data_IF_537086159538
#
_entry.id   IF_537086159538
#
_cell.length_a   1.000
_cell.length_b   1.000
_cell.length_c   1.000
_cell.angle_alpha   90.00
_cell.angle_beta   90.00
_cell.angle_gamma   90.00
#
_symmetry.space_group_name_H-M   'P 1'
#
loop_
_entity.id
_entity.type
_entity.pdbx_description
1 polymer ?
#
# COMPACT_ATOMS: atom_id res chain seq x y z
N UNK A 1 17.49 11.57 -13.45
CA UNK A 1 16.63 10.40 -13.27
C UNK A 1 16.48 10.19 -11.94
N UNK A 2 15.21 8.57 -12.20
CA UNK A 2 14.73 8.53 -10.88
C UNK A 2 15.26 7.11 -10.69
N UNK A 3 15.85 7.16 -8.97
CA UNK A 3 16.33 6.26 -8.19
C UNK A 3 15.35 5.32 -7.50
N UNK A 4 15.56 3.72 -7.33
CA UNK A 4 15.05 3.26 -6.22
C UNK A 4 15.16 3.64 -4.98
N UNK A 5 14.37 4.32 -4.18
CA UNK A 5 14.93 4.82 -2.90
C UNK A 5 14.29 3.94 -1.55
N UNK A 6 13.41 3.19 -2.12
CA UNK A 6 12.76 2.72 -0.74
C UNK A 6 11.46 0.99 -1.06
N UNK A 7 11.97 0.09 -0.74
CA UNK A 7 11.20 -0.82 -0.91
C UNK A 7 10.28 -1.30 0.20
N UNK A 8 8.70 -1.27 0.13
CA UNK A 8 7.58 -1.99 1.10
C UNK A 8 7.14 -3.46 0.37
N UNK A 9 7.61 -4.47 1.53
CA UNK A 9 7.08 -5.51 1.00
C UNK A 9 5.48 -5.86 1.87
N UNK A 10 4.61 -6.87 1.25
CA UNK A 10 3.58 -6.83 1.90
C UNK A 10 3.64 -8.22 1.72
N UNK A 11 3.46 -8.86 3.06
CA UNK A 11 3.35 -10.58 3.01
C UNK A 11 2.50 -10.84 4.29
N UNK A 12 2.67 -12.15 4.07
CA UNK A 12 2.39 -13.01 5.75
C UNK A 12 3.17 -13.22 6.39
N UNK A 13 2.75 -13.74 7.48
CA UNK A 13 4.03 -14.15 8.66
C UNK A 13 3.89 -15.82 8.60
N UNK A 14 4.82 -16.15 8.18
CA UNK A 14 5.57 -17.80 8.15
C UNK A 14 5.17 -18.52 9.71
N UNK A 15 4.20 -19.73 9.17
CA UNK A 15 4.17 -20.53 10.71
C UNK A 15 5.61 -20.23 11.41
N UNK A 16 6.67 -20.70 10.91
CA UNK A 16 7.86 -20.53 11.80
C UNK A 16 9.23 -19.89 10.89
N UNK A 17 9.73 -18.88 11.85
CA UNK A 17 11.01 -18.64 11.60
C UNK A 17 11.44 -17.85 10.15
N UNK A 18 10.84 -17.74 9.29
CA UNK A 18 10.91 -17.76 7.52
C UNK A 18 11.36 -16.40 7.38
N UNK A 19 11.12 -15.02 8.05
CA UNK A 19 10.74 -13.89 7.53
C UNK A 19 9.41 -13.55 6.92
N UNK A 20 9.11 -13.04 5.94
CA UNK A 20 7.76 -12.34 5.27
C UNK A 20 7.69 -13.44 4.33
N UNK A 21 6.27 -13.88 3.98
CA UNK A 21 6.19 -14.77 2.44
C UNK A 21 5.36 -13.61 1.75
N UNK A 22 5.83 -12.91 0.84
CA UNK A 22 5.74 -11.65 -0.12
C UNK A 22 4.27 -12.41 -1.29
N UNK A 23 3.43 -11.83 -0.30
CA UNK A 23 2.20 -11.28 -1.46
C UNK A 23 2.27 -9.83 -2.87
N UNK A 24 2.66 -9.33 -2.39
CA UNK A 24 3.09 -7.61 -3.20
C UNK A 24 4.63 -7.18 -2.86
N UNK A 25 4.66 -6.23 -3.78
CA UNK A 25 5.63 -5.39 -3.79
C UNK A 25 5.60 -3.67 -4.06
N UNK A 26 6.14 -2.77 -3.34
CA UNK A 26 5.81 -1.57 -4.13
C UNK A 26 7.24 -1.34 -3.87
N UNK A 27 7.68 -1.01 -5.08
CA UNK A 27 8.97 0.23 -5.31
C UNK A 27 9.01 1.45 -5.40
N UNK A 28 9.43 2.50 -4.10
CA UNK A 28 9.72 3.61 -4.48
C UNK A 28 10.51 4.33 -5.05
N UNK A 29 10.08 5.44 -6.13
CA UNK A 29 11.58 5.92 -7.04
C UNK A 29 11.29 7.08 -6.85
N UNK A 30 12.40 7.80 -6.52
CA UNK A 30 12.23 9.54 -6.26
C UNK A 30 13.12 9.93 -7.57
N UNK A 31 11.86 10.94 -8.07
CA UNK A 31 12.25 12.83 -9.09
C UNK A 31 10.79 12.98 -9.25
N UNK A 32 11.06 14.35 -9.49
CA UNK A 32 10.87 15.33 -8.52
C UNK A 32 10.10 14.97 -7.25
N UNK A 33 8.70 14.07 -8.14
CA UNK A 33 7.41 13.21 -6.99
C UNK A 33 7.86 12.19 -6.98
N UNK A 34 7.90 11.68 -5.61
CA UNK A 34 8.02 10.08 -4.89
C UNK A 34 6.45 9.63 -6.35
N UNK A 35 7.54 7.89 -6.33
CA UNK A 35 6.56 7.76 -6.99
C UNK A 35 6.48 5.70 -6.76
N UNK A 36 5.54 5.06 -6.28
CA UNK A 36 5.56 3.73 -6.46
C UNK A 36 5.11 2.57 -7.43
N UNK A 37 5.63 1.73 -7.82
CA UNK A 37 5.38 1.01 -8.60
C UNK A 37 4.62 -0.22 -8.37
N UNK A 38 3.95 -0.91 -8.19
CA UNK A 38 3.72 -1.88 -7.65
C UNK A 38 4.04 -3.27 -7.97
N UNK A 39 4.05 -4.60 -7.46
CA UNK A 39 3.80 -5.66 -8.24
C UNK A 39 3.40 -6.68 -7.20
N UNK A 40 2.87 -7.74 -8.16
CA UNK A 40 1.89 -8.82 -7.36
C UNK A 40 3.10 -10.16 -7.43
N UNK A 41 3.39 -10.96 -6.05
CA UNK A 41 4.03 -11.99 -6.63
C UNK A 41 3.07 -12.99 -6.45
N UNK A 42 3.41 -13.92 -7.44
CA UNK A 42 2.99 -15.51 -8.09
C UNK A 42 3.28 -16.61 -7.20
N UNK A 43 2.94 -17.75 -7.59
CA UNK A 43 3.06 -18.57 -6.91
C UNK A 43 4.57 -19.60 -7.44
N UNK A 44 4.85 -19.32 -8.54
CA UNK A 44 6.33 -18.94 -9.25
C UNK A 44 7.28 -18.39 -8.99
N UNK A 45 7.32 -17.62 -7.86
CA UNK A 45 8.28 -16.19 -7.34
C UNK A 45 8.29 -15.34 -8.28
N UNK A 46 7.66 -15.06 -9.57
CA UNK A 46 7.73 -14.19 -10.36
C UNK A 46 6.97 -13.23 -10.10
N UNK A 47 7.42 -11.35 -11.10
CA UNK A 47 6.57 -10.49 -10.13
C UNK A 47 5.78 -9.78 -11.18
N UNK A 48 4.68 -9.82 -10.99
CA UNK A 48 3.65 -8.82 -11.95
C UNK A 48 3.22 -7.60 -11.58
N UNK A 49 3.78 -6.83 -12.55
CA UNK A 49 3.74 -5.35 -12.58
C UNK A 49 2.27 -4.92 -12.73
N UNK A 50 1.41 -4.15 -11.21
CA UNK A 50 0.57 -3.72 -11.75
C UNK A 50 0.84 -2.19 -12.69
N UNK A 51 -0.07 -2.38 -13.39
CA UNK A 51 -0.17 -1.29 -14.30
C UNK A 51 -0.23 0.66 -13.64
N UNK A 52 0.32 1.75 -13.65
CA UNK A 52 0.37 2.78 -13.41
C UNK A 52 1.51 2.83 -12.60
N UNK A 53 1.46 4.02 -11.77
CA UNK A 53 2.45 4.34 -10.28
C UNK A 53 1.75 5.29 -9.78
N UNK A 54 1.36 4.86 -8.05
CA UNK A 54 1.18 5.88 -7.13
C UNK A 54 2.06 6.79 -6.49
N UNK A 55 2.10 8.17 -6.98
CA UNK A 55 2.34 9.50 -6.24
C UNK A 55 1.43 9.63 -5.36
N UNK A 56 1.41 9.30 -4.21
CA UNK A 56 1.38 9.82 -2.73
C UNK A 56 1.01 11.04 -2.45
N UNK A 57 0.34 11.71 -2.09
CA UNK A 57 0.28 13.35 -1.39
C UNK A 57 1.03 13.12 -0.30
N UNK A 58 2.18 13.32 -0.03
CA UNK A 58 3.58 13.42 1.26
C UNK A 58 3.01 14.73 2.28
N UNK A 59 2.12 15.81 2.11
CA UNK A 59 1.44 16.76 2.04
C UNK A 59 0.13 16.78 3.13
N UNK A 60 -0.57 15.78 2.76
CA UNK A 60 -2.01 15.34 3.40
C UNK A 60 -1.44 14.71 5.06
N UNK A 61 -3.01 15.47 5.76
CA UNK A 61 -2.62 14.81 7.12
C UNK A 61 -3.76 14.57 7.89
N UNK A 62 -3.62 12.80 7.90
CA UNK A 62 -2.33 12.14 7.73
C UNK A 62 -1.92 11.61 6.37
N UNK A 63 -0.69 11.61 6.02
CA UNK A 63 -0.26 10.86 4.66
C UNK A 63 -0.48 9.13 4.43
N UNK A 64 -1.09 8.66 3.56
CA UNK A 64 -1.42 7.18 3.81
C UNK A 64 -0.93 6.32 2.46
N UNK A 65 0.73 6.38 2.41
CA UNK A 65 1.48 5.95 1.35
C UNK A 65 0.85 4.46 1.26
N UNK A 66 1.54 3.71 2.51
CA UNK A 66 0.98 2.17 3.00
C UNK A 66 -0.08 1.56 3.11
N UNK A 67 -1.06 2.00 3.64
CA UNK A 67 -2.53 2.26 3.68
C UNK A 67 -3.14 1.89 2.34
N UNK A 68 -2.76 3.10 1.51
CA UNK A 68 -2.86 2.80 0.01
C UNK A 68 -2.81 1.59 -0.73
N UNK A 69 -1.21 1.06 -0.49
CA UNK A 69 -0.65 0.57 -1.05
C UNK A 69 -0.70 -1.13 -0.59
N UNK A 70 -1.84 -0.94 0.38
CA UNK A 70 -2.32 -2.23 1.05
C UNK A 70 -3.48 -2.43 0.65
N UNK A 71 -4.20 -1.49 0.62
CA UNK A 71 -5.23 -1.68 -0.05
C UNK A 71 -5.44 -2.12 -1.53
N UNK A 72 -4.43 -1.65 -2.17
CA UNK A 72 -4.42 -1.59 -3.70
C UNK A 72 -3.69 -3.25 -3.92
N UNK A 73 -2.87 -3.24 -3.34
CA UNK A 73 -2.12 -4.91 -3.81
C UNK A 73 -2.09 -6.17 -2.86
N UNK A 74 -2.87 -5.88 -1.70
CA UNK A 74 -2.73 -6.71 -0.70
C UNK A 74 -3.73 -6.80 0.33
N UNK A 75 -5.04 -6.50 0.19
CA UNK A 75 -5.92 -6.36 0.81
C UNK A 75 -6.41 -7.71 1.31
N UNK A 76 -6.16 -8.61 0.98
CA UNK A 76 -6.00 -9.88 1.71
C UNK A 76 -5.48 -9.96 3.25
N UNK A 77 -4.31 -9.63 2.94
CA UNK A 77 -3.65 -9.26 4.25
C UNK A 77 -4.42 -8.41 5.53
N UNK A 78 -5.45 -8.52 5.35
CA UNK A 78 -6.32 -7.24 6.59
C UNK A 78 -7.51 -8.50 7.06
N UNK A 79 -7.81 -8.91 8.42
CA UNK A 79 -8.53 -9.09 8.97
C UNK A 79 -10.10 -8.98 8.56
N UNK A 80 -10.26 -7.91 8.17
CA UNK A 80 -11.62 -7.53 7.85
C UNK A 80 -11.96 -7.80 6.19
N UNK A 81 -10.62 -8.12 4.87
CA UNK A 81 -10.74 -8.61 4.21
C UNK A 81 -12.11 -9.00 2.96
N UNK A 82 -12.93 -9.62 3.12
CA UNK A 82 -14.15 -9.61 2.90
C UNK A 82 -14.82 -8.25 2.86
N UNK A 83 -15.03 -7.29 3.93
CA UNK A 83 -15.27 -6.16 3.97
C UNK A 83 -14.52 -5.17 2.74
N UNK A 84 -13.04 -5.52 3.17
CA UNK A 84 -12.71 -4.18 1.70
C UNK A 84 -13.22 -4.49 0.33
N UNK A 85 -12.80 -5.77 0.21
CA UNK A 85 -13.68 -6.23 -1.13
C UNK A 85 -14.87 -6.01 -1.28
N UNK A 86 -15.88 -5.65 -0.34
CA UNK A 86 -16.94 -5.52 -0.58
C UNK A 86 -17.40 -4.08 -1.11
N UNK A 87 -16.53 -3.33 -0.23
CA UNK A 87 -16.14 -1.98 -0.59
C UNK A 87 -16.10 -1.59 -2.00
N UNK A 88 -14.53 -2.38 -2.15
CA UNK A 88 -14.16 -1.96 -3.44
C UNK A 88 -14.76 -2.46 -4.83
N UNK A 89 -15.78 -3.41 -4.50
CA UNK A 89 -16.44 -3.70 -5.72
C UNK A 89 -17.67 -2.55 -5.70
N UNK A 90 -18.24 -2.23 -4.54
CA UNK A 90 -19.45 -1.15 -4.57
C UNK A 90 -18.76 0.12 -5.03
N UNK A 91 -17.17 0.18 -5.12
CA UNK A 91 -16.62 1.27 -5.52
C UNK A 91 -16.44 1.33 -7.10
N UNK A 92 -16.19 0.07 -7.28
CA UNK A 92 -16.27 -0.43 -9.21
C UNK A 92 -17.94 -0.10 -9.66
N UNK A 93 -18.44 -0.41 -8.74
CA UNK A 93 -20.37 -0.56 -9.44
C UNK A 93 -20.96 0.99 -9.01
N UNK A 94 -20.19 1.80 -8.63
CA UNK A 94 -21.03 2.80 -8.44
C UNK A 94 -20.29 4.43 -9.24
N UNK A 95 -19.05 3.92 -9.17
CA UNK A 95 -17.77 4.77 -10.09
C UNK A 95 -17.15 4.38 -10.97
N UNK A 96 -17.24 3.70 -11.36
CA UNK A 96 -16.41 2.62 -12.42
C UNK A 96 -14.89 2.55 -11.86
N UNK A 97 -14.72 2.39 -10.80
CA UNK A 97 -13.44 2.67 -10.57
C UNK A 97 -13.07 1.85 -9.18
N UNK A 98 -12.14 0.91 -9.01
CA UNK A 98 -11.20 -0.11 -7.46
C UNK A 98 -10.16 0.84 -7.18
N UNK A 99 -10.04 0.07 -5.64
CA UNK A 99 -9.19 0.98 -5.02
C UNK A 99 -7.46 0.93 -5.03
N UNK A 100 -7.54 -0.70 -6.38
CA UNK A 100 -6.20 -0.15 -7.01
C UNK A 100 -5.91 0.79 -7.86
N UNK A 101 -6.98 0.58 -9.24
CA UNK A 101 -7.01 1.55 -10.30
C UNK A 101 -6.59 3.00 -9.58
N UNK A 102 -7.48 3.51 -8.88
CA UNK A 102 -7.83 4.46 -7.76
C UNK A 102 -5.83 5.27 -7.38
N UNK A 103 -5.40 4.19 -6.63
CA UNK A 103 -4.20 4.64 -6.31
C UNK A 103 -2.94 4.53 -7.26
N UNK A 104 -3.20 3.59 -8.11
CA UNK A 104 -2.26 3.41 -9.23
C UNK A 104 -2.65 4.51 -9.99
N UNK A 105 -3.51 5.23 -10.26
CA UNK A 105 -3.73 6.45 -11.21
C UNK A 105 -3.53 7.81 -10.02
N UNK A 106 -3.37 7.39 -9.07
CA UNK A 106 -2.91 8.48 -7.89
C UNK A 106 -4.27 9.49 -7.89
N UNK A 107 -5.14 9.19 -8.22
CA UNK A 107 -6.66 9.70 -8.06
C UNK A 107 -7.42 9.34 -6.29
N UNK A 108 -6.30 9.76 -5.36
CA UNK A 108 -6.69 8.87 -3.96
C UNK A 108 -7.18 10.51 -3.14
N UNK A 109 -7.48 11.31 -3.97
CA UNK A 109 -7.53 12.71 -2.79
C UNK A 109 -9.01 13.02 -2.54
N UNK A 110 -9.06 13.83 -1.81
CA UNK A 110 -10.39 14.68 -1.68
C UNK A 110 -11.52 15.07 -2.63
N UNK A 111 -12.53 14.61 -2.99
CA UNK A 111 -13.05 15.48 -4.26
C UNK A 111 -13.41 14.59 -5.73
N UNK A 112 -12.40 13.20 -5.24
CA UNK A 112 -12.65 12.36 -6.56
C UNK A 112 -13.65 11.19 -6.53
N UNK A 113 -13.89 10.42 -7.54
CA UNK A 113 -14.42 9.82 -7.66
C UNK A 113 -14.44 8.53 -7.01
N UNK A 114 -15.46 7.61 -5.93
CA UNK A 114 -15.31 6.63 -4.90
C UNK A 114 -14.26 7.33 -3.73
N UNK A 115 -13.92 8.45 -3.61
CA UNK A 115 -13.28 9.04 -2.54
C UNK A 115 -13.62 8.31 -0.94
N UNK A 116 -15.18 8.85 -1.45
CA UNK A 116 -15.87 8.11 0.06
C UNK A 116 -15.39 6.98 0.43
N UNK A 117 -15.27 5.80 -0.84
CA UNK A 117 -15.04 4.21 -0.15
C UNK A 117 -13.96 4.16 -0.06
N UNK A 118 -13.06 4.66 -0.67
CA UNK A 118 -11.71 4.49 -0.45
C UNK A 118 -11.10 5.13 0.70
N UNK A 119 -11.69 6.28 1.35
CA UNK A 119 -11.23 6.63 2.83
C UNK A 119 -11.83 5.73 3.37
N UNK A 120 -13.51 5.39 3.74
CA UNK A 120 -13.78 4.26 4.94
C UNK A 120 -12.93 3.62 4.60
N UNK A 121 -12.45 2.74 3.84
CA UNK A 121 -11.43 1.84 3.40
C UNK A 121 -10.53 1.54 3.84
N UNK A 122 -9.56 2.92 4.00
CA UNK A 122 -8.31 3.43 4.87
C UNK A 122 -8.45 3.65 6.17
N UNK A 123 -9.58 4.10 6.66
CA UNK A 123 -10.12 3.86 7.61
C UNK A 123 -10.50 2.30 8.68
N UNK A 124 -11.07 1.96 8.07
CA UNK A 124 -11.28 0.52 8.40
C UNK A 124 -10.06 -0.12 8.29
N UNK A 125 -9.41 -0.45 7.36
CA UNK A 125 -7.54 -1.11 7.45
C UNK A 125 -7.12 -0.54 9.05
N UNK A 126 -7.17 0.68 8.88
CA UNK A 126 -5.88 0.69 10.17
C UNK A 126 -6.97 0.71 11.84
N UNK A 127 -8.08 0.80 11.62
CA UNK A 127 -9.06 0.01 12.71
C UNK A 127 -8.58 -1.32 13.03
N UNK A 128 -8.50 -2.09 12.25
CA UNK A 128 -8.15 -3.38 12.07
C UNK A 128 -7.02 -4.32 12.38
N UNK A 129 -6.96 -5.79 13.11
CA UNK A 129 -5.55 -6.09 12.78
C UNK A 129 -5.50 -6.45 11.67
N UNK A 130 -3.67 -6.67 11.17
CA UNK A 130 -3.51 -6.71 9.68
C UNK A 130 -2.83 -8.22 10.34
N UNK A 131 -3.16 -9.50 9.45
CA UNK A 131 -2.80 -11.04 9.83
C UNK A 131 -1.90 -11.29 8.41
N UNK A 132 -0.37 -10.46 8.42
CA UNK A 132 0.57 -10.47 7.90
C UNK A 132 1.52 -9.85 8.60
N UNK A 133 2.87 -8.88 7.63
CA UNK A 133 3.47 -8.02 8.14
C UNK A 133 3.65 -7.43 6.96
N UNK A 134 4.60 -5.97 7.14
CA UNK A 134 5.03 -5.17 5.97
C UNK A 134 6.29 -5.41 6.54
N UNK A 135 7.40 -5.39 5.45
CA UNK A 135 9.08 -5.60 5.22
C UNK A 135 8.96 -3.84 4.91
N UNK A 136 9.84 -3.07 5.23
CA UNK A 136 10.53 -1.48 5.24
C UNK A 136 11.87 -1.81 4.68
N UNK A 137 12.41 -1.68 3.68
CA UNK A 137 13.58 -0.71 3.12
C UNK A 137 13.82 0.10 3.19
N UNK A 138 14.47 1.36 3.47
CA UNK A 138 14.80 2.46 2.96
C UNK A 138 16.56 2.88 2.40
N UNK A 139 16.15 3.01 0.75
CA UNK A 139 17.80 2.60 0.07
C UNK A 139 18.61 4.37 -0.07
N UNK A 140 18.02 5.18 0.76
CA UNK A 140 18.23 6.77 0.86
C UNK A 140 16.83 7.73 0.41
N UNK A 141 15.73 7.34 0.89
CA UNK A 141 14.84 7.68 0.83
C UNK A 141 14.86 9.12 1.07
N UNK A 142 14.39 10.39 0.78
CA UNK A 142 14.28 11.46 1.08
C UNK A 142 13.35 11.77 2.55
N UNK A 143 13.48 12.61 3.17
CA UNK A 143 13.13 12.92 4.53
C UNK A 143 11.58 12.61 4.32
N UNK A 144 10.41 13.66 3.96
CA UNK A 144 9.01 13.50 3.60
C UNK A 144 8.50 11.76 3.23
N UNK A 145 9.32 11.46 2.35
CA UNK A 145 9.00 9.27 2.62
C UNK A 145 8.99 8.94 3.73
N UNK A 146 10.42 8.76 4.05
CA UNK A 146 10.90 8.60 5.41
C UNK A 146 9.43 8.80 6.50
N UNK A 147 9.19 9.72 6.34
CA UNK A 147 8.38 10.27 7.90
C UNK A 147 7.09 9.60 7.44
N UNK A 148 6.21 10.06 6.02
CA UNK A 148 5.12 9.42 5.65
C UNK A 148 4.86 7.81 6.30
N UNK A 149 5.78 7.62 5.48
CA UNK A 149 6.04 5.57 5.17
C UNK A 149 6.23 5.32 7.03
N UNK A 150 6.91 5.88 7.66
CA UNK A 150 7.26 5.67 9.50
C UNK A 150 5.96 5.73 10.23
N UNK A 151 5.20 6.74 10.19
CA UNK A 151 3.88 7.42 10.11
C UNK A 151 2.84 6.62 10.22
N UNK A 152 2.25 6.57 8.88
CA UNK A 152 1.52 5.32 8.63
C UNK A 152 1.75 3.82 8.85
N UNK A 153 2.87 3.18 8.88
CA UNK A 153 3.27 2.00 9.39
C UNK A 153 2.74 2.32 10.81
N UNK A 154 2.70 3.12 11.39
CA UNK A 154 2.71 3.34 13.37
C UNK A 154 0.99 3.34 12.92
N UNK A 155 0.45 3.76 12.62
CA UNK A 155 -1.10 4.14 12.12
C UNK A 155 -1.51 2.50 12.10
N UNK A 156 -1.23 2.02 11.12
CA UNK A 156 -1.69 0.62 10.77
C UNK A 156 -1.19 -0.73 12.11
N UNK A 157 -0.64 -0.51 12.82
CA UNK A 157 -0.14 -1.37 14.15
C UNK A 157 0.19 -2.55 13.43
N UNK A 158 0.94 -2.77 12.45
CA UNK A 158 1.26 -3.85 11.98
C UNK A 158 2.48 -4.55 12.35
N UNK A 159 2.93 -5.71 12.58
CA UNK A 159 3.88 -5.96 12.37
C UNK A 159 5.04 -5.64 11.40
N UNK A 160 6.02 -4.43 11.48
CA UNK A 160 6.90 -4.09 11.09
C UNK A 160 8.26 -5.04 10.48
N UNK A 161 8.93 -5.58 9.81
CA UNK A 161 10.48 -5.99 9.32
C UNK A 161 10.76 -5.10 8.41
N UNK A 162 11.98 -4.14 9.50
CA UNK A 162 12.93 -3.34 8.68
C UNK A 162 14.31 -4.43 8.30
N UNK A 163 14.58 -3.76 7.41
CA UNK A 163 15.73 -3.77 7.11
C UNK A 163 16.99 -3.03 6.64
N UNK A 164 18.42 -3.16 7.48
CA UNK A 164 19.22 -2.40 7.75
C UNK A 164 19.61 -1.70 6.32
#
# INVERSE_FOLDING_TARGET
MSRLVATLTFGREPALGGGVEPVAFAHCYEAPVPRFLGYLVRESGDLDRVPGAYAPDLDADPAYPVTDLLLALAPELSSIAGRIRTLDTKAEANYGVGFREKAFDSDVAWGSDGYGRHFEARSQVESHPIDGAVAYTSLGAGEAVRAAVADNLVRLDCTVVRGD
#
